data_IF_961185416474
#
_entry.id   IF_961185416474
#
_cell.length_a   1.000
_cell.length_b   1.000
_cell.length_c   1.000
_cell.angle_alpha   90.00
_cell.angle_beta   90.00
_cell.angle_gamma   90.00
#
_symmetry.space_group_name_H-M   'P 1'
#
loop_
_entity.id
_entity.type
_entity.pdbx_description
1 polymer ?
#
# COMPACT_ATOMS: atom_id res chain seq x y z
N UNK A 1 20.42 -24.26 34.63
CA UNK A 1 21.74 -24.27 34.03
C UNK A 1 22.22 -23.54 32.79
N UNK A 2 22.79 -22.64 32.84
CA UNK A 2 22.96 -21.51 31.24
C UNK A 2 24.22 -22.75 30.88
N UNK A 3 23.61 -22.61 29.60
CA UNK A 3 24.74 -23.26 28.70
C UNK A 3 26.11 -22.59 28.81
N UNK A 4 27.47 -22.75 28.88
CA UNK A 4 28.59 -21.96 28.52
C UNK A 4 28.35 -21.31 26.70
N UNK A 5 29.08 -20.21 26.46
CA UNK A 5 29.27 -19.78 25.58
C UNK A 5 29.92 -20.71 24.36
N UNK A 6 31.06 -20.98 25.19
CA UNK A 6 31.16 -22.66 23.85
C UNK A 6 30.50 -23.59 23.44
N UNK A 7 29.29 -24.30 24.98
CA UNK A 7 28.47 -25.15 25.08
C UNK A 7 27.65 -24.65 23.39
N UNK A 8 26.99 -23.14 23.31
CA UNK A 8 26.65 -22.59 22.68
C UNK A 8 26.77 -22.44 21.38
N UNK A 9 27.98 -22.10 20.90
CA UNK A 9 28.96 -21.44 19.63
C UNK A 9 28.98 -23.15 19.11
N UNK A 10 28.95 -24.54 19.70
CA UNK A 10 29.42 -25.92 19.30
C UNK A 10 28.12 -26.28 18.79
N UNK A 11 26.83 -26.19 19.55
CA UNK A 11 25.75 -26.10 18.85
C UNK A 11 24.78 -25.34 17.55
N UNK A 12 25.77 -24.43 17.71
CA UNK A 12 25.22 -23.61 16.64
C UNK A 12 26.13 -23.93 15.11
N UNK A 13 27.47 -24.11 15.52
CA UNK A 13 28.50 -24.83 14.59
C UNK A 13 27.55 -26.24 13.97
N UNK A 14 27.38 -27.00 14.88
CA UNK A 14 26.57 -28.72 14.79
C UNK A 14 25.05 -28.47 13.54
N UNK A 15 24.45 -27.27 13.80
CA UNK A 15 23.36 -26.98 13.37
C UNK A 15 23.46 -26.37 11.84
N UNK A 16 24.33 -25.45 11.95
CA UNK A 16 24.99 -24.72 10.40
C UNK A 16 25.21 -25.56 9.30
N UNK A 17 26.58 -26.98 9.98
CA UNK A 17 27.44 -28.26 9.21
C UNK A 17 25.85 -29.09 9.01
N UNK A 18 25.02 -29.34 9.84
CA UNK A 18 23.56 -30.07 9.16
C UNK A 18 22.79 -29.60 8.16
N UNK A 19 22.60 -28.00 8.22
CA UNK A 19 21.78 -27.01 7.10
C UNK A 19 22.75 -27.51 5.89
N UNK A 20 24.28 -26.82 5.82
CA UNK A 20 25.35 -27.13 4.83
C UNK A 20 25.08 -28.51 4.14
N UNK A 21 25.02 -29.63 5.00
CA UNK A 21 24.70 -31.44 4.67
C UNK A 21 23.34 -31.76 3.63
N UNK A 22 22.49 -30.63 4.52
CA UNK A 22 20.87 -30.74 3.95
C UNK A 22 21.45 -30.24 2.67
N UNK A 23 21.32 -29.08 2.34
CA UNK A 23 22.05 -28.02 1.43
C UNK A 23 22.64 -28.86 -0.10
N UNK A 24 23.60 -29.28 0.20
CA UNK A 24 24.35 -30.49 -0.84
C UNK A 24 23.82 -31.39 -1.32
N UNK A 25 22.98 -32.10 -0.41
CA UNK A 25 22.00 -33.61 -0.54
C UNK A 25 20.95 -32.72 -1.91
N UNK A 26 20.23 -31.65 -1.34
CA UNK A 26 19.49 -31.02 -2.04
C UNK A 26 19.81 -30.57 -3.71
N UNK A 27 21.23 -29.60 -3.53
CA UNK A 27 21.96 -30.02 -4.93
C UNK A 27 22.31 -30.43 -5.67
N UNK A 28 22.95 -31.90 -5.04
CA UNK A 28 22.95 -32.88 -5.77
C UNK A 28 21.49 -33.78 -6.22
N UNK A 29 20.52 -33.57 -5.75
CA UNK A 29 19.38 -34.24 -6.53
C UNK A 29 18.73 -33.24 -7.44
N UNK A 30 19.20 -31.97 -7.27
CA UNK A 30 18.52 -31.14 -8.30
C UNK A 30 19.52 -31.15 -9.91
N UNK A 31 20.86 -31.37 -9.40
CA UNK A 31 22.08 -31.04 -10.20
C UNK A 31 21.95 -32.42 -11.02
N UNK A 32 21.32 -33.91 -10.49
CA UNK A 32 20.82 -34.86 -11.17
C UNK A 32 19.52 -34.61 -12.49
N UNK A 33 19.87 -34.70 -13.79
CA UNK A 33 18.52 -34.28 -14.67
C UNK A 33 17.41 -35.19 -15.01
N UNK A 34 17.38 -36.31 -14.58
CA UNK A 34 16.74 -37.77 -14.02
C UNK A 34 15.81 -36.92 -13.38
N UNK A 35 15.98 -36.46 -11.94
CA UNK A 35 15.46 -36.03 -10.95
C UNK A 35 14.71 -34.91 -11.34
N UNK A 36 15.40 -34.43 -11.95
CA UNK A 36 14.28 -32.64 -12.73
C UNK A 36 13.13 -33.26 -13.60
N UNK A 37 13.30 -33.83 -14.40
CA UNK A 37 12.69 -34.37 -15.67
C UNK A 37 11.58 -35.33 -14.84
N UNK A 38 11.91 -36.27 -14.26
CA UNK A 38 10.60 -36.37 -12.91
C UNK A 38 10.01 -35.42 -12.07
N UNK A 39 10.44 -34.65 -11.98
CA UNK A 39 9.44 -33.04 -11.10
C UNK A 39 8.54 -32.80 -12.17
N UNK A 40 9.48 -32.21 -13.18
CA UNK A 40 8.42 -31.93 -14.28
C UNK A 40 7.24 -32.73 -14.99
N UNK A 41 7.67 -33.94 -15.18
CA UNK A 41 6.66 -34.60 -15.76
C UNK A 41 5.68 -35.13 -14.24
N UNK A 42 5.93 -34.94 -13.07
CA UNK A 42 4.66 -35.32 -12.29
C UNK A 42 3.97 -33.56 -12.22
N UNK A 43 4.65 -32.62 -12.42
CA UNK A 43 4.38 -31.27 -12.17
C UNK A 43 2.43 -31.25 -13.72
N UNK A 44 3.55 -31.49 -15.03
CA UNK A 44 2.54 -31.73 -16.48
C UNK A 44 1.43 -32.65 -16.09
N UNK A 45 1.81 -34.08 -15.44
CA UNK A 45 0.40 -34.60 -15.08
C UNK A 45 -0.53 -34.44 -14.16
N UNK A 46 0.14 -33.70 -12.82
CA UNK A 46 -0.99 -32.92 -11.83
C UNK A 46 -1.54 -32.36 -12.65
N UNK A 47 -1.35 -30.84 -13.63
CA UNK A 47 -1.91 -29.92 -14.28
C UNK A 47 -2.78 -30.74 -15.59
N UNK A 48 -2.66 -31.52 -15.78
CA UNK A 48 -3.33 -32.48 -17.18
C UNK A 48 -4.49 -32.81 -15.98
N UNK A 49 -4.59 -33.27 -15.07
CA UNK A 49 -5.54 -33.97 -14.36
C UNK A 49 -6.33 -32.91 -14.06
N UNK A 50 -5.93 -31.84 -13.73
CA UNK A 50 -6.66 -30.64 -13.39
C UNK A 50 -7.56 -29.89 -14.68
N UNK A 51 -7.08 -29.85 -15.79
CA UNK A 51 -7.41 -29.68 -16.97
C UNK A 51 -7.99 -30.59 -17.46
N UNK A 52 -8.25 -31.56 -17.02
CA UNK A 52 -9.40 -32.43 -17.69
C UNK A 52 -10.70 -32.66 -16.37
N UNK A 53 -10.65 -32.54 -15.27
CA UNK A 53 -11.58 -32.67 -13.86
C UNK A 53 -12.27 -30.87 -14.48
N UNK A 54 -11.72 -29.96 -14.84
CA UNK A 54 -12.25 -28.51 -15.42
C UNK A 54 -13.00 -29.08 -16.68
N UNK A 55 -12.47 -29.69 -17.66
CA UNK A 55 -13.54 -29.73 -18.60
C UNK A 55 -14.20 -30.51 -18.73
N UNK A 56 -14.31 -31.96 -17.73
CA UNK A 56 -15.52 -32.93 -17.26
C UNK A 56 -16.24 -31.96 -16.19
N UNK A 57 -16.09 -31.00 -15.58
CA UNK A 57 -16.94 -30.03 -14.94
C UNK A 57 -17.33 -28.87 -15.67
N UNK A 58 -17.17 -28.35 -16.72
CA UNK A 58 -17.77 -27.98 -17.54
C UNK A 58 -18.71 -28.62 -18.41
N UNK A 59 -18.37 -29.66 -18.81
CA UNK A 59 -19.32 -30.70 -19.30
C UNK A 59 -20.68 -30.93 -18.84
N UNK A 60 -20.64 -31.06 -17.94
CA UNK A 60 -21.44 -31.61 -16.71
C UNK A 60 -22.56 -30.70 -16.94
N UNK A 61 -23.62 -31.36 -17.09
CA UNK A 61 -25.27 -30.09 -17.04
C UNK A 61 -25.60 -29.91 -15.66
N UNK A 62 -24.97 -30.45 -14.45
CA UNK A 62 -25.91 -30.41 -13.46
C UNK A 62 -24.60 -29.00 -12.64
N UNK A 63 -23.62 -28.90 -13.19
CA UNK A 63 -22.67 -28.16 -12.92
C UNK A 63 -23.24 -26.47 -13.43
N UNK A 64 -23.85 -26.71 -15.13
CA UNK A 64 -24.65 -25.62 -15.61
C UNK A 64 -25.89 -24.97 -14.46
N UNK A 65 -26.50 -26.16 -14.33
CA UNK A 65 -28.00 -25.75 -13.60
C UNK A 65 -27.61 -25.54 -12.20
N UNK A 66 -26.67 -25.48 -10.96
CA UNK A 66 -26.33 -25.42 -9.98
C UNK A 66 -25.68 -23.75 -10.33
N UNK A 67 -25.35 -23.57 -11.39
CA UNK A 67 -24.25 -22.07 -11.41
C UNK A 67 -25.46 -21.66 -12.26
N UNK A 68 -26.55 -21.76 -13.19
CA UNK A 68 -27.79 -21.10 -13.23
C UNK A 68 -28.63 -20.73 -12.10
N UNK A 69 -28.76 -21.94 -11.52
CA UNK A 69 -29.38 -21.38 -9.39
C UNK A 69 -28.46 -20.26 -9.42
N UNK A 70 -27.59 -20.22 -8.74
CA UNK A 70 -26.70 -19.19 -8.08
C UNK A 70 -27.17 -17.65 -8.78
N UNK A 71 -26.99 -17.39 -10.18
CA UNK A 71 -27.05 -16.25 -10.72
C UNK A 71 -28.46 -16.29 -10.39
N UNK A 72 -29.83 -17.09 -11.19
CA UNK A 72 -31.15 -16.73 -10.56
C UNK A 72 -31.09 -15.95 -9.34
N UNK A 73 -30.94 -17.20 -7.89
CA UNK A 73 -30.80 -16.83 -6.43
C UNK A 73 -30.33 -15.04 -6.45
N UNK A 74 -29.15 -14.80 -7.35
CA UNK A 74 -28.47 -13.70 -6.62
C UNK A 74 -29.94 -12.50 -7.25
N UNK A 75 -29.64 -12.99 -8.62
CA UNK A 75 -30.90 -11.70 -9.38
C UNK A 75 -32.16 -11.12 -8.33
N UNK A 76 -32.74 -12.23 -8.03
CA UNK A 76 -33.59 -12.37 -6.98
C UNK A 76 -33.47 -11.90 -5.73
N UNK A 77 -32.56 -11.64 -5.06
CA UNK A 77 -32.18 -11.35 -4.43
C UNK A 77 -32.02 -9.72 -4.73
N UNK A 78 -31.24 -9.71 -5.51
CA UNK A 78 -31.09 -7.93 -6.14
C UNK A 78 -32.95 -7.42 -6.42
N UNK A 79 -33.96 -7.94 -6.72
CA UNK A 79 -34.97 -7.88 -7.11
C UNK A 79 -35.79 -8.01 -6.05
N UNK A 80 -35.46 -8.55 -4.77
CA UNK A 80 -36.31 -8.56 -3.78
C UNK A 80 -35.90 -7.71 -2.64
N UNK A 81 -34.83 -6.47 -2.79
CA UNK A 81 -34.55 -5.57 -2.29
C UNK A 81 -35.48 -4.50 -2.10
N UNK A 82 -36.97 -4.47 -1.34
CA UNK A 82 -37.50 -3.01 -1.22
C UNK A 82 -35.77 -2.44 0.25
N UNK A 83 -36.26 -1.36 -0.72
CA UNK A 83 -35.36 -0.29 -0.25
C UNK A 83 -35.93 0.21 1.46
N UNK A 84 -35.53 -0.92 2.43
CA UNK A 84 -35.27 -0.29 3.76
C UNK A 84 -34.17 0.76 3.86
N UNK A 85 -34.99 1.82 4.08
CA UNK A 85 -34.06 3.08 4.50
C UNK A 85 -32.91 2.50 5.12
N UNK A 86 -31.35 2.79 4.30
CA UNK A 86 -30.44 2.51 4.92
C UNK A 86 -30.17 3.24 6.28
N UNK A 87 -29.75 2.23 7.59
CA UNK A 87 -29.61 2.81 8.58
C UNK A 87 -28.96 3.87 8.79
N UNK A 88 -28.88 5.19 9.13
CA UNK A 88 -27.48 6.22 9.24
C UNK A 88 -26.53 5.88 9.39
N UNK A 89 -25.52 6.09 8.26
CA UNK A 89 -23.96 5.59 9.03
C UNK A 89 -23.96 6.58 9.96
N UNK A 90 -23.59 5.43 11.06
CA UNK A 90 -22.31 6.16 12.13
C UNK A 90 -21.53 6.67 11.60
N UNK A 91 -21.61 8.20 12.47
CA UNK A 91 -20.28 8.31 11.70
C UNK A 91 -18.70 7.85 12.67
N UNK A 92 -17.69 7.96 11.40
CA UNK A 92 -16.81 7.09 12.06
C UNK A 92 -15.60 8.18 12.08
N UNK A 93 -16.77 8.91 13.28
CA UNK A 93 -15.17 9.81 13.78
C UNK A 93 -14.39 10.43 12.42
N UNK A 94 -13.36 11.12 13.01
CA UNK A 94 -12.50 11.76 12.03
C UNK A 94 -11.81 10.79 11.25
N UNK A 95 -12.42 9.50 10.84
CA UNK A 95 -11.28 8.37 9.29
C UNK A 95 -12.02 8.77 8.42
N UNK A 96 -12.69 9.60 7.94
CA UNK A 96 -12.95 9.85 6.89
C UNK A 96 -13.64 8.71 5.76
N UNK A 97 -13.72 9.12 4.58
CA UNK A 97 -14.40 8.25 3.83
C UNK A 97 -13.00 7.02 3.71
N UNK A 98 -13.00 6.15 2.72
CA UNK A 98 -12.34 4.96 2.44
C UNK A 98 -11.47 5.32 1.01
N UNK A 99 -10.21 5.58 0.54
CA UNK A 99 -10.20 6.27 -0.91
C UNK A 99 -10.91 5.04 -1.50
N UNK A 100 -10.93 4.90 -2.83
CA UNK A 100 -10.99 4.36 -4.13
C UNK A 100 -9.65 3.98 -4.84
N UNK A 101 -9.89 3.06 -5.81
CA UNK A 101 -8.70 2.73 -5.95
C UNK A 101 -8.12 3.31 -6.53
N UNK A 102 -8.46 4.27 -7.67
CA UNK A 102 -8.09 5.20 -8.44
C UNK A 102 -7.16 6.46 -7.44
N UNK A 103 -8.19 7.07 -6.45
CA UNK A 103 -7.51 7.58 -5.60
C UNK A 103 -6.29 7.41 -4.78
N UNK A 104 -6.11 5.96 -4.59
CA UNK A 104 -5.10 5.26 -4.23
C UNK A 104 -3.75 5.17 -4.77
N UNK A 105 -3.84 5.07 -6.17
CA UNK A 105 -2.98 4.78 -7.11
C UNK A 105 -2.37 6.55 -7.07
N UNK A 106 -2.59 7.40 -6.79
CA UNK A 106 -2.55 9.02 -7.06
C UNK A 106 -2.02 9.20 -5.77
N UNK A 107 -2.50 8.68 -4.59
CA UNK A 107 -2.13 9.29 -3.17
C UNK A 107 -0.12 7.96 -3.31
N UNK A 108 -0.31 6.97 -3.64
CA UNK A 108 1.32 6.21 -3.87
C UNK A 108 2.08 6.77 -4.67
N UNK A 109 1.55 7.42 -5.71
CA UNK A 109 2.81 8.58 -6.53
C UNK A 109 2.93 9.77 -6.21
N UNK A 110 1.84 10.68 -5.04
CA UNK A 110 2.23 11.49 -4.64
C UNK A 110 3.22 11.15 -3.08
N UNK A 111 3.05 10.04 -2.26
CA UNK A 111 3.39 9.16 -1.22
C UNK A 111 4.82 9.18 -1.73
N UNK A 112 5.61 8.60 -2.96
CA UNK A 112 6.91 8.54 -3.64
C UNK A 112 7.72 9.63 -3.57
N UNK A 113 7.15 10.96 -3.62
CA UNK A 113 7.53 11.97 -3.79
C UNK A 113 8.32 12.48 -2.82
N UNK A 114 9.24 12.72 -2.32
CA UNK A 114 10.12 13.85 -0.94
C UNK A 114 9.12 14.92 -0.81
N UNK A 115 9.33 15.95 0.03
CA UNK A 115 8.48 16.65 0.70
C UNK A 115 8.32 18.05 -0.52
N UNK A 116 6.96 18.33 -0.87
CA UNK A 116 6.76 19.17 -2.13
C UNK A 116 7.01 20.31 -1.75
N UNK A 117 6.69 20.98 -0.23
CA UNK A 117 7.37 22.54 0.13
C UNK A 117 8.90 22.76 0.18
N UNK A 118 10.01 21.49 0.32
CA UNK A 118 11.11 21.45 0.55
C UNK A 118 11.05 21.88 -0.93
N UNK A 119 11.01 20.96 -1.95
CA UNK A 119 11.15 20.65 -3.12
C UNK A 119 11.03 22.25 -4.07
N UNK A 120 10.43 22.72 -3.55
CA UNK A 120 10.45 24.55 -4.29
C UNK A 120 11.52 25.15 -3.55
N UNK A 121 12.31 25.10 -2.35
CA UNK A 121 13.17 25.87 -2.04
C UNK A 121 14.87 24.92 -2.46
N UNK A 122 14.91 23.92 -2.88
CA UNK A 122 15.89 23.40 -3.58
C UNK A 122 16.43 22.37 -2.40
N UNK A 123 15.21 21.95 -1.32
CA UNK A 123 15.63 20.99 -0.35
C UNK A 123 14.91 19.68 -0.40
N UNK A 124 15.37 18.70 0.00
CA UNK A 124 15.18 17.53 -0.35
C UNK A 124 14.89 16.53 1.20
N UNK A 125 13.58 16.09 1.48
CA UNK A 125 13.28 15.72 2.86
C UNK A 125 12.31 14.14 2.41
N UNK A 126 12.77 13.13 2.44
CA UNK A 126 12.38 12.17 1.92
C UNK A 126 11.45 11.22 2.88
N UNK A 127 11.22 11.72 3.92
CA UNK A 127 10.72 11.19 4.96
C UNK A 127 9.17 12.08 5.14
N UNK A 128 8.19 11.66 4.28
CA UNK A 128 6.59 12.39 4.65
C UNK A 128 5.63 11.54 4.98
N UNK A 129 4.29 12.54 5.05
CA UNK A 129 3.31 12.07 5.22
C UNK A 129 2.09 12.89 4.69
N UNK A 130 1.34 12.26 3.74
CA UNK A 130 0.35 12.69 3.34
C UNK A 130 -0.31 13.60 4.57
N UNK A 131 -0.83 14.61 3.72
CA UNK A 131 -1.22 16.17 3.94
C UNK A 131 -2.64 16.48 3.35
N UNK A 132 -3.79 15.97 4.29
CA UNK A 132 -5.73 16.50 3.05
C UNK A 132 -5.95 17.68 2.92
N UNK A 133 -5.90 18.64 1.61
CA UNK A 133 -6.31 19.77 1.63
C UNK A 133 -7.99 20.14 2.11
N UNK A 134 -8.75 18.72 1.69
CA UNK A 134 -10.39 19.47 1.47
C UNK A 134 -11.05 18.31 2.53
N UNK A 135 -10.54 18.02 3.43
CA UNK A 135 -10.83 17.22 4.23
C UNK A 135 -10.86 15.44 3.75
N UNK A 136 -11.26 14.59 4.29
CA UNK A 136 -11.49 13.43 3.96
C UNK A 136 -12.51 12.66 3.52
N UNK A 137 -13.52 12.96 3.01
CA UNK A 137 -14.76 12.86 3.06
C UNK A 137 -15.35 13.45 1.49
N UNK A 138 -15.24 13.92 0.80
CA UNK A 138 -15.74 14.43 -0.51
C UNK A 138 -14.87 13.65 -2.06
N UNK A 139 -15.72 13.72 -2.38
CA UNK A 139 -15.66 13.11 -3.56
C UNK A 139 -13.81 13.46 -4.28
N UNK A 140 -12.73 12.82 -4.70
CA UNK A 140 -11.56 12.66 -4.77
C UNK A 140 -10.74 13.87 -3.33
N UNK A 141 -11.27 13.49 -2.63
CA UNK A 141 -10.33 14.21 -1.63
C UNK A 141 -9.25 13.61 -0.87
N UNK A 142 -9.00 12.09 -1.18
CA UNK A 142 -8.03 11.66 -1.45
C UNK A 142 -6.84 11.85 -2.68
N UNK A 143 -7.12 12.08 -3.52
CA UNK A 143 -6.73 13.17 -4.68
C UNK A 143 -5.96 14.49 -4.44
N UNK A 144 -6.69 14.73 -3.48
CA UNK A 144 -5.98 16.36 -3.14
C UNK A 144 -4.84 16.47 -1.84
N UNK A 145 -3.82 15.37 -2.21
CA UNK A 145 -3.06 15.61 -1.30
C UNK A 145 -1.64 15.88 -1.38
N UNK A 146 -1.30 16.43 -0.45
CA UNK A 146 0.37 16.92 -0.67
C UNK A 146 1.31 15.84 0.41
N UNK A 147 2.77 15.54 0.00
CA UNK A 147 3.49 14.86 0.24
C UNK A 147 4.04 15.73 1.84
N UNK A 148 4.19 15.95 2.91
CA UNK A 148 5.07 16.99 3.73
C UNK A 148 5.75 16.43 4.62
N UNK A 149 7.10 16.76 4.74
CA UNK A 149 7.96 16.81 5.58
C UNK A 149 6.90 16.82 7.32
N UNK A 150 7.65 16.55 8.07
CA UNK A 150 7.24 16.42 9.81
C UNK A 150 7.08 17.87 10.08
N UNK A 151 8.32 19.10 9.55
CA UNK A 151 8.12 20.39 9.52
C UNK A 151 7.40 21.37 9.03
N UNK A 152 7.17 20.56 7.57
CA UNK A 152 6.07 21.34 7.03
C UNK A 152 4.74 20.75 7.24
N UNK A 153 3.92 19.53 7.86
CA UNK A 153 2.96 19.55 8.10
C UNK A 153 2.37 19.64 9.55
N UNK A 154 2.82 19.21 10.61
CA UNK A 154 2.11 18.95 12.13
C UNK A 154 3.09 19.83 13.10
N UNK A 155 4.35 19.24 12.94
CA UNK A 155 5.11 20.21 14.07
C UNK A 155 5.84 21.04 13.89
N UNK A 156 6.22 22.27 14.57
CA UNK A 156 7.06 23.44 14.04
C UNK A 156 8.67 23.00 14.41
N UNK A 157 9.84 23.31 13.24
CA UNK A 157 10.99 23.36 13.60
C UNK A 157 11.51 24.26 14.77
N UNK A 158 12.75 23.85 15.25
CA UNK A 158 13.38 24.92 16.32
C UNK A 158 13.36 26.20 16.02
N UNK A 159 13.31 27.13 16.57
CA UNK A 159 13.03 28.58 16.35
C UNK A 159 14.85 29.15 15.85
N UNK A 160 15.78 28.53 15.91
CA UNK A 160 17.04 28.62 15.44
C UNK A 160 17.05 28.25 14.05
N UNK A 161 16.80 27.36 13.62
CA UNK A 161 16.16 26.57 12.24
C UNK A 161 14.77 27.11 11.70
N UNK A 162 14.28 27.68 12.39
CA UNK A 162 13.24 28.65 11.59
C UNK A 162 13.63 29.80 11.16
N UNK A 163 14.50 30.27 12.21
CA UNK A 163 15.33 31.84 11.63
C UNK A 163 16.14 31.26 10.37
N UNK A 164 16.92 30.50 10.16
CA UNK A 164 17.61 30.01 9.05
C UNK A 164 16.86 30.16 7.64
N UNK A 165 15.27 29.00 7.95
CA UNK A 165 14.68 28.92 7.36
C UNK A 165 13.36 29.24 7.10
N UNK A 166 13.11 29.95 7.15
CA UNK A 166 11.70 31.18 7.35
C UNK A 166 10.28 30.10 6.60
N UNK A 167 10.69 29.62 5.85
CA UNK A 167 9.80 29.03 4.78
C UNK A 167 9.14 27.43 5.42
N UNK A 168 10.09 27.31 6.74
CA UNK A 168 10.29 25.44 7.28
C UNK A 168 8.63 26.13 8.44
N UNK A 169 7.78 25.88 8.08
CA UNK A 169 6.55 26.36 8.88
C UNK A 169 5.37 24.99 8.96
N UNK A 170 4.98 24.41 9.59
CA UNK A 170 3.64 23.46 9.43
C UNK A 170 2.46 24.26 8.97
N UNK A 171 1.90 23.48 7.82
CA UNK A 171 0.24 23.69 7.56
C UNK A 171 -0.19 23.63 9.00
N UNK A 172 -0.55 22.52 9.46
CA UNK A 172 -1.23 22.33 10.46
C UNK A 172 -0.01 23.13 11.60
N UNK A 173 -0.90 24.26 12.35
CA UNK A 173 -0.19 25.26 13.40
C UNK A 173 -0.09 24.65 14.30
N UNK A 174 1.55 24.57 14.85
CA UNK A 174 1.96 24.08 16.31
C UNK A 174 1.85 25.13 17.31
N UNK A 175 1.17 25.46 18.00
CA UNK A 175 0.58 26.70 18.60
C UNK A 175 0.51 27.80 17.86
N UNK A 176 1.25 28.59 18.28
CA UNK A 176 1.38 30.00 17.27
C UNK A 176 2.23 29.53 16.14
N UNK A 177 2.67 28.88 15.87
CA UNK A 177 3.54 28.64 14.66
C UNK A 177 2.85 28.06 13.26
N UNK A 178 3.13 28.69 12.51
CA UNK A 178 2.62 28.02 10.91
C UNK A 178 0.99 28.23 11.20
N UNK A 179 0.14 27.37 10.58
CA UNK A 179 -0.83 27.47 9.79
C UNK A 179 -1.00 27.54 8.40
N UNK A 180 -2.32 27.31 7.70
CA UNK A 180 -2.14 27.14 6.35
C UNK A 180 -2.02 29.12 6.10
N UNK A 181 -2.41 30.00 6.67
CA UNK A 181 -2.21 31.42 5.83
C UNK A 181 -0.70 31.59 5.89
N UNK A 182 0.35 31.43 6.98
CA UNK A 182 1.37 31.68 7.14
C UNK A 182 2.48 30.46 5.87
N UNK A 183 2.00 29.48 6.18
CA UNK A 183 2.67 28.18 5.07
C UNK A 183 2.62 28.74 3.39
N UNK A 184 0.84 28.94 3.39
CA UNK A 184 0.93 29.89 2.26
C UNK A 184 1.58 30.50 1.58
N UNK A 185 1.30 31.60 2.67
CA UNK A 185 2.31 33.08 1.98
C UNK A 185 3.76 32.26 2.00
N UNK A 186 4.35 31.79 2.57
CA UNK A 186 6.02 31.07 2.51
C UNK A 186 6.11 30.41 1.04
N UNK A 187 5.39 29.24 0.66
CA UNK A 187 5.35 28.29 -0.18
C UNK A 187 4.86 28.02 -0.91
N UNK A 188 4.08 29.13 -1.25
CA UNK A 188 2.55 29.14 -2.05
C UNK A 188 1.41 28.50 -1.91
N UNK A 189 0.21 28.50 -2.54
CA UNK A 189 -0.82 27.80 -1.99
C UNK A 189 -0.85 26.06 -1.91
N UNK A 190 -1.85 25.56 -1.41
CA UNK A 190 -1.68 24.15 -1.60
C UNK A 190 -2.11 23.50 -2.98
N UNK A 191 -3.33 24.60 -3.52
CA UNK A 191 -3.37 24.14 -4.69
C UNK A 191 -2.09 23.95 -6.17
N UNK A 192 -1.43 25.35 -5.78
CA UNK A 192 -0.24 24.99 -6.53
C UNK A 192 0.40 24.07 -6.33
N UNK A 193 0.90 23.72 -5.08
CA UNK A 193 1.78 22.62 -4.63
C UNK A 193 1.20 21.32 -4.75
N UNK A 194 -0.12 21.63 -4.91
CA UNK A 194 -0.79 19.89 -5.78
C UNK A 194 -0.28 20.18 -7.18
N UNK A 195 -0.57 21.01 -7.73
CA UNK A 195 -0.51 21.06 -9.22
C UNK A 195 1.18 20.64 -9.60
N UNK A 196 2.26 21.32 -8.94
CA UNK A 196 3.27 20.90 -8.91
C UNK A 196 3.60 19.59 -8.21
N UNK A 197 3.00 18.55 -7.78
CA UNK A 197 3.21 17.56 -7.26
C UNK A 197 2.83 16.41 -8.19
N UNK A 198 1.35 17.19 -8.84
CA UNK A 198 1.07 15.99 -9.93
C UNK A 198 1.90 15.92 -11.13
N UNK A 199 2.91 16.87 -11.27
CA UNK A 199 3.56 17.19 -12.36
C UNK A 199 5.00 16.74 -12.33
N UNK A 200 5.27 16.57 -11.02
CA UNK A 200 6.32 15.88 -10.81
C UNK A 200 6.19 14.43 -10.67
N UNK A 201 4.44 13.82 -10.38
CA UNK A 201 4.30 12.50 -10.34
C UNK A 201 4.05 12.06 -11.22
N UNK A 202 4.35 13.28 -12.62
CA UNK A 202 3.50 12.21 -13.99
C UNK A 202 2.12 11.93 -13.93
N UNK A 203 1.22 12.69 -13.26
CA UNK A 203 0.06 12.53 -13.26
C UNK A 203 -0.88 13.46 -14.22
N UNK A 204 -1.48 13.56 -15.28
CA UNK A 204 -2.13 14.05 -16.36
C UNK A 204 -3.41 15.09 -15.70
N UNK A 205 -3.77 14.74 -14.89
CA UNK A 205 -4.95 15.25 -14.27
C UNK A 205 -5.22 15.49 -13.00
N UNK A 206 -5.90 16.57 -12.43
CA UNK A 206 -6.38 17.18 -11.65
C UNK A 206 -7.77 16.39 -11.51
#
# INVERSE_FOLDING_TARGET
>A
MELTQEAREKLFARQRAAVERQRARNAEKLADPEYRQKQVDKAREAQERQREKRLLQLQSPEYWEKRREIIARKRSTVLNTSTKPRKAIKSRGNKGRTPTAAERRIMDKLGALPCIACLIHGKVSPLISLHHIDGRTAPDAHAHVLPLCNFHHQHAAPADIREQYPWLLPVHADGNVGGPAEFEKANGTQLDLLAEAYRRAGIERL
#
